data_IF_453177093951
#
_entry.id   IF_453177093951
#
_cell.length_a   1.000
_cell.length_b   1.000
_cell.length_c   1.000
_cell.angle_alpha   90.00
_cell.angle_beta   90.00
_cell.angle_gamma   90.00
#
_symmetry.space_group_name_H-M   'P 1'
#
loop_
_entity.id
_entity.type
_entity.pdbx_description
1 polymer ?
#
# COMPACT_ATOMS: atom_id res chain seq x y z
N UNK A 1 7.14 -2.75 8.67
CA UNK A 1 8.42 -2.52 8.21
C UNK A 1 8.39 -0.94 8.46
N UNK A 2 9.22 -0.42 9.06
CA UNK A 2 9.29 1.13 8.89
C UNK A 2 9.85 1.21 7.47
N UNK A 3 9.04 1.92 6.83
CA UNK A 3 9.42 2.62 5.67
C UNK A 3 9.08 3.77 5.55
N UNK A 4 10.59 4.39 5.40
CA UNK A 4 10.54 6.03 5.42
C UNK A 4 10.82 6.36 3.83
N UNK A 5 10.19 7.47 3.91
CA UNK A 5 10.67 8.10 2.40
C UNK A 5 11.48 9.45 2.81
N UNK A 6 12.49 9.71 1.91
CA UNK A 6 13.26 10.71 2.20
C UNK A 6 12.36 11.78 1.34
N UNK A 7 12.50 13.11 1.79
CA UNK A 7 12.36 14.52 1.42
C UNK A 7 11.63 14.54 -0.10
N UNK A 8 12.93 14.04 -0.72
CA UNK A 8 12.17 14.08 -2.08
C UNK A 8 11.44 13.44 -2.52
N UNK A 9 11.06 12.24 -1.69
CA UNK A 9 10.23 11.35 -1.86
C UNK A 9 8.75 11.28 -1.75
N UNK A 10 8.69 11.76 -0.51
CA UNK A 10 7.57 11.83 0.16
C UNK A 10 6.44 12.49 -0.43
N UNK A 11 6.14 13.27 -1.47
CA UNK A 11 5.55 13.70 -2.26
C UNK A 11 4.94 12.98 -3.02
N UNK A 12 5.87 11.75 -3.59
CA UNK A 12 4.97 10.90 -4.33
C UNK A 12 5.20 9.94 -4.09
N UNK A 13 5.73 9.15 -2.90
CA UNK A 13 4.78 7.50 -3.01
C UNK A 13 5.61 7.04 -1.58
N UNK A 14 4.78 6.69 -0.84
CA UNK A 14 5.41 5.23 -0.23
C UNK A 14 5.53 3.98 -1.05
N UNK A 15 6.78 3.25 -0.80
CA UNK A 15 6.98 2.35 -1.30
C UNK A 15 6.98 1.08 -0.54
N UNK A 16 5.97 0.22 -0.51
CA UNK A 16 5.81 -1.00 0.41
C UNK A 16 6.09 -2.42 -0.68
N UNK A 17 7.01 -2.90 0.16
CA UNK A 17 7.30 -4.19 -0.89
C UNK A 17 6.82 -5.54 0.39
N UNK A 18 5.88 -6.17 -0.15
CA UNK A 18 5.18 -7.15 0.40
C UNK A 18 5.68 -8.37 -0.47
N UNK A 19 6.43 -9.15 0.71
CA UNK A 19 6.60 -10.73 -0.08
C UNK A 19 5.20 -11.42 0.46
N UNK A 20 4.30 -11.38 0.13
CA UNK A 20 3.01 -11.95 0.68
C UNK A 20 2.79 -13.42 -0.57
N UNK A 21 2.98 -14.91 0.23
CA UNK A 21 3.00 -15.99 -0.29
C UNK A 21 1.33 -16.14 -0.06
N UNK A 22 0.65 -16.10 -0.66
CA UNK A 22 -0.64 -16.87 -0.64
C UNK A 22 -0.74 -18.30 -0.93
N UNK A 23 -1.18 -19.33 -0.58
CA UNK A 23 -1.45 -20.63 -0.76
C UNK A 23 -2.86 -20.91 -1.34
N UNK A 24 -2.81 -21.74 -1.85
CA UNK A 24 -4.19 -22.91 -2.37
C UNK A 24 -4.84 -22.16 -3.44
N UNK A 25 -4.50 -20.37 -4.08
CA UNK A 25 -4.70 -20.38 -4.84
C UNK A 25 -6.20 -19.54 -4.47
N UNK A 26 -6.64 -19.29 -3.59
CA UNK A 26 -7.49 -18.15 -3.17
C UNK A 26 -6.88 -17.00 -3.41
N UNK A 27 -7.86 -16.18 -3.19
CA UNK A 27 -7.92 -14.64 -3.24
C UNK A 27 -7.53 -14.73 -2.21
N UNK A 28 -6.39 -13.07 -1.49
CA UNK A 28 -5.86 -13.10 -0.35
C UNK A 28 -6.57 -11.22 -0.58
N UNK A 29 -6.12 -10.74 0.55
CA UNK A 29 -5.63 -9.06 0.79
C UNK A 29 -4.47 -8.55 1.48
N UNK A 30 -4.61 -7.29 0.71
CA UNK A 30 -3.19 -6.59 1.26
C UNK A 30 -3.85 -5.13 2.30
N UNK A 31 -2.94 -5.43 3.49
CA UNK A 31 -3.77 -4.05 4.64
C UNK A 31 -2.43 -3.23 4.98
N UNK A 32 -2.38 -2.59 5.07
CA UNK A 32 -1.58 -1.56 5.36
C UNK A 32 -1.88 0.16 5.95
N UNK A 33 -0.81 0.66 6.08
CA UNK A 33 -1.21 2.03 6.54
C UNK A 33 0.14 3.03 6.22
N UNK A 34 -0.65 4.47 5.78
CA UNK A 34 0.06 5.61 5.14
C UNK A 34 0.47 6.38 5.58
N UNK A 35 1.60 7.11 5.44
CA UNK A 35 1.85 7.75 7.43
C UNK A 35 3.12 8.53 6.23
N UNK A 36 2.87 10.41 6.72
CA UNK A 36 4.02 11.10 6.16
C UNK A 36 5.53 10.76 7.28
N UNK A 37 6.61 11.15 6.54
CA UNK A 37 7.38 11.33 7.45
C UNK A 37 7.41 11.53 8.97
N UNK A 38 6.44 12.09 9.30
CA UNK A 38 6.38 12.82 10.77
C UNK A 38 5.53 12.17 11.53
N UNK A 39 4.96 11.14 11.19
CA UNK A 39 4.34 10.07 11.11
C UNK A 39 2.60 10.22 11.29
N UNK A 40 2.37 11.02 10.72
CA UNK A 40 1.03 11.58 10.17
C UNK A 40 0.19 10.80 9.34
N UNK A 41 -1.24 10.63 9.94
CA UNK A 41 -1.56 9.73 8.82
C UNK A 41 -2.56 10.27 7.53
N UNK A 42 -1.90 9.68 6.28
CA UNK A 42 -2.84 10.93 4.99
C UNK A 42 -3.81 9.93 4.63
N UNK A 43 -4.99 10.57 4.54
CA UNK A 43 -6.33 10.40 4.36
C UNK A 43 -6.32 10.24 2.98
N UNK A 44 -7.23 9.62 2.39
CA UNK A 44 -7.38 9.84 0.75
C UNK A 44 -6.43 9.43 -0.18
N UNK A 45 -5.18 9.14 0.96
CA UNK A 45 -3.98 8.66 -0.42
C UNK A 45 -4.19 7.63 -1.30
N UNK A 46 -3.80 7.41 -2.60
CA UNK A 46 -4.07 6.68 -3.35
C UNK A 46 -3.27 5.37 -3.16
N UNK A 47 -3.95 4.20 -2.86
CA UNK A 47 -2.96 2.97 -3.31
C UNK A 47 -3.08 2.19 -3.79
N UNK A 48 -1.91 1.53 -4.63
CA UNK A 48 -2.24 0.52 -5.66
C UNK A 48 -1.32 -0.11 -6.20
N UNK A 49 -2.08 -1.30 -6.55
CA UNK A 49 -0.98 -2.54 -6.86
C UNK A 49 -0.30 -2.44 -8.51
N UNK A 50 0.94 -2.18 -8.48
CA UNK A 50 1.82 -1.86 -9.56
C UNK A 50 1.63 -2.96 -10.57
N UNK A 51 1.26 -2.67 -11.77
CA UNK A 51 0.93 -3.71 -12.89
C UNK A 51 -0.35 -4.37 -12.84
N UNK A 52 -0.83 -4.20 -12.15
CA UNK A 52 -2.33 -4.46 -12.13
C UNK A 52 -3.55 -2.24 -12.27
N UNK A 53 -4.66 -3.30 -11.96
CA UNK A 53 -5.82 -2.21 -12.22
C UNK A 53 -6.44 -2.07 -10.04
N UNK A 54 -5.57 -2.67 -9.43
CA UNK A 54 -6.45 -3.32 -7.81
C UNK A 54 -5.92 -1.67 -6.83
N UNK A 55 -6.30 -1.29 -6.46
CA UNK A 55 -5.81 -0.05 -5.63
C UNK A 55 -7.56 -0.11 -4.56
N UNK A 56 -6.67 0.85 -3.60
CA UNK A 56 -7.91 1.71 -2.79
C UNK A 56 -7.37 3.09 -2.08
N UNK A 57 -7.99 3.38 -1.69
CA UNK A 57 -7.51 4.60 -0.97
C UNK A 57 -7.44 4.66 0.41
N UNK A 58 -7.15 5.55 1.27
CA UNK A 58 -6.69 5.34 2.56
C UNK A 58 -7.92 6.50 3.44
N UNK A 59 -8.45 5.44 4.56
CA UNK A 59 -9.33 5.49 5.21
C UNK A 59 -8.87 6.98 6.83
N UNK A 60 -9.44 7.17 7.57
CA UNK A 60 -9.41 8.57 8.50
C UNK A 60 -8.29 7.64 9.13
N UNK A 61 -7.90 6.25 8.98
CA UNK A 61 -6.92 6.18 10.01
C UNK A 61 -5.37 5.95 9.50
N UNK A 62 -5.56 6.31 7.81
CA UNK A 62 -4.41 6.17 6.67
C UNK A 62 -4.06 4.70 6.66
N UNK A 63 -5.25 3.74 6.85
CA UNK A 63 -5.34 2.28 6.45
C UNK A 63 -5.99 2.37 5.41
N UNK A 64 -5.39 1.25 4.32
CA UNK A 64 -5.80 1.02 3.24
C UNK A 64 -5.96 -0.64 3.18
N UNK A 65 -7.48 -1.42 1.93
CA UNK A 65 -7.35 -2.46 2.37
C UNK A 65 -7.35 -2.80 1.17
N UNK A 66 -7.20 -3.50 0.15
CA UNK A 66 -7.02 -4.32 -1.19
C UNK A 66 -7.12 -5.61 -1.24
N UNK A 67 -8.68 -6.23 -1.58
CA UNK A 67 -9.25 -7.09 -1.74
C UNK A 67 -9.00 -8.15 -2.54
N UNK A 68 -9.38 -9.35 -2.70
CA UNK A 68 -9.42 -9.93 -3.62
C UNK A 68 -8.30 -9.89 -4.94
N UNK A 69 -7.17 -10.06 -4.13
CA UNK A 69 -5.86 -10.01 -4.87
C UNK A 69 -5.08 -11.45 -4.75
N UNK A 70 -5.23 -12.04 -6.44
CA UNK A 70 -4.56 -13.10 -6.71
C UNK A 70 -3.39 -13.23 -5.94
N UNK A 71 -3.21 -14.47 -5.54
CA UNK A 71 -1.67 -14.52 -5.08
C UNK A 71 -0.87 -14.41 -5.86
N UNK A 72 -0.28 -14.06 -5.71
CA UNK A 72 1.93 -14.22 -6.10
C UNK A 72 2.17 -12.83 -5.17
N UNK A 73 3.44 -12.38 -5.56
CA UNK A 73 4.10 -10.85 -5.16
C UNK A 73 3.89 -9.82 -5.45
N UNK A 74 3.45 -8.70 -4.94
CA UNK A 74 3.46 -7.31 -5.43
C UNK A 74 4.26 -6.35 -4.98
N UNK A 75 4.14 -5.20 -5.60
CA UNK A 75 4.87 -3.99 -5.17
C UNK A 75 3.46 -3.13 -5.27
N UNK A 76 3.40 -2.30 -3.63
CA UNK A 76 2.37 -1.53 -3.64
C UNK A 76 3.05 0.08 -3.94
N UNK A 77 2.29 0.66 -3.74
CA UNK A 77 2.50 2.16 -4.19
C UNK A 77 1.39 3.08 -3.69
N UNK A 78 2.25 4.10 -3.25
CA UNK A 78 1.01 5.10 -2.77
C UNK A 78 1.42 6.74 -3.03
N UNK A 79 0.29 7.22 -2.96
CA UNK A 79 0.51 8.61 -4.11
C UNK A 79 -0.83 9.41 -3.43
N UNK A 80 -0.23 10.90 -3.33
CA UNK A 80 -1.57 11.61 -3.04
C UNK A 80 -1.92 12.69 -4.33
#
# INVERSE_FOLDING_TARGET
>A
MSFFIDEKLKYLSLLLIFSISLNAGTSGKIVGKVTDENGNVLIGCNVFVRGTSLGAATNQNGEYFILNIPPGYYQVSASM
#
